data_IF_044141962330
#
_entry.id   IF_044141962330
#
_cell.length_a   1.000
_cell.length_b   1.000
_cell.length_c   1.000
_cell.angle_alpha   90.00
_cell.angle_beta   90.00
_cell.angle_gamma   90.00
#
_symmetry.space_group_name_H-M   'P 1'
#
loop_
_entity.id
_entity.type
_entity.pdbx_description
1 polymer ?
#
# COMPACT_ATOMS: atom_id res chain seq x y z
N UNK A 1 -6.41 -15.27 17.13
CA UNK A 1 -5.88 -16.04 16.22
C UNK A 1 -5.24 -15.47 15.22
N UNK A 2 -4.59 -15.27 14.41
CA UNK A 2 -4.06 -15.01 12.95
C UNK A 2 -4.17 -16.05 12.13
N UNK A 3 -4.57 -15.79 11.13
CA UNK A 3 -4.45 -16.38 9.91
C UNK A 3 -2.82 -17.30 9.54
N UNK A 4 -2.72 -18.36 10.39
CA UNK A 4 -1.10 -18.91 10.00
C UNK A 4 -1.97 -19.42 7.92
N UNK A 5 -0.89 -19.63 7.58
CA UNK A 5 -0.91 -19.94 6.14
C UNK A 5 -0.82 -21.47 5.94
N UNK A 6 -0.90 -22.65 6.67
CA UNK A 6 -0.28 -24.15 7.07
C UNK A 6 -1.52 -24.92 6.15
N UNK A 7 -2.84 -24.20 6.03
CA UNK A 7 -4.15 -24.98 5.48
C UNK A 7 -4.08 -23.97 3.71
N UNK A 8 -2.95 -23.25 3.75
CA UNK A 8 -3.17 -22.52 2.07
C UNK A 8 -4.34 -21.96 1.75
N UNK A 9 -5.32 -21.13 2.94
CA UNK A 9 -6.59 -21.01 2.29
C UNK A 9 -6.43 -19.35 2.51
N UNK A 10 -4.83 -18.73 2.81
CA UNK A 10 -4.68 -17.42 3.23
C UNK A 10 -4.15 -17.01 1.92
N UNK A 11 -4.63 -15.49 1.26
CA UNK A 11 -4.43 -14.75 -0.29
C UNK A 11 -3.22 -14.57 -0.20
N UNK A 12 -2.63 -15.43 -1.10
CA UNK A 12 -0.74 -14.45 -0.96
C UNK A 12 -0.57 -14.47 -3.14
N UNK A 13 -1.71 -13.72 -3.37
CA UNK A 13 -1.84 -13.21 -4.64
C UNK A 13 -1.82 -11.71 -4.21
N UNK A 14 -1.19 -10.87 -5.22
CA UNK A 14 -1.09 -8.97 -4.81
C UNK A 14 -1.51 -8.53 -4.22
N UNK A 15 -1.40 -7.94 -3.53
CA UNK A 15 -2.04 -7.47 -2.00
C UNK A 15 -2.91 -6.05 -2.66
N UNK A 16 -4.60 -6.46 -2.10
CA UNK A 16 -5.61 -5.62 -2.34
C UNK A 16 -5.45 -4.37 -2.10
N UNK A 17 -4.91 -3.78 -1.54
CA UNK A 17 -4.25 -2.47 -1.64
C UNK A 17 -2.60 -2.23 -1.41
N UNK A 18 -2.26 -1.40 -1.86
CA UNK A 18 -0.46 -1.10 -1.55
C UNK A 18 -0.41 0.57 -1.23
N UNK A 19 0.82 1.22 -0.19
CA UNK A 19 1.01 2.17 -0.41
C UNK A 19 2.53 1.92 -1.31
N UNK A 20 2.47 2.43 -2.46
CA UNK A 20 4.15 2.44 -3.44
C UNK A 20 4.48 3.54 -3.52
N UNK A 21 6.06 3.29 -3.21
CA UNK A 21 7.17 4.62 -3.61
C UNK A 21 7.27 4.28 -4.85
N UNK A 22 7.09 5.22 -6.00
CA UNK A 22 7.37 5.31 -7.20
C UNK A 22 8.08 6.34 -8.03
N UNK A 23 8.98 6.06 -8.81
CA UNK A 23 9.51 6.54 -10.09
C UNK A 23 8.60 6.84 -11.03
N UNK A 24 8.39 7.88 -11.35
CA UNK A 24 8.06 8.25 -12.68
C UNK A 24 9.14 7.91 -13.77
N UNK A 25 9.34 7.06 -14.78
CA UNK A 25 10.31 6.95 -15.68
C UNK A 25 10.39 8.40 -16.18
N UNK A 26 11.81 9.18 -16.64
CA UNK A 26 12.14 10.36 -17.61
C UNK A 26 12.68 11.22 -16.86
N UNK A 27 13.60 12.08 -17.41
CA UNK A 27 14.48 13.18 -16.88
C UNK A 27 13.47 14.23 -16.28
N UNK A 28 12.42 13.95 -16.27
CA UNK A 28 11.19 15.02 -15.65
C UNK A 28 10.47 14.49 -14.18
N UNK A 29 10.85 13.02 -14.68
CA UNK A 29 9.82 12.24 -13.59
C UNK A 29 10.29 12.14 -11.84
N UNK A 30 8.85 13.13 -11.41
CA UNK A 30 9.74 12.83 -9.96
C UNK A 30 8.94 11.89 -9.25
N UNK A 31 9.38 12.01 -7.97
CA UNK A 31 8.34 10.66 -7.25
C UNK A 31 7.89 11.08 -6.51
N UNK A 32 6.84 9.91 -6.63
CA UNK A 32 5.31 9.75 -5.68
C UNK A 32 5.25 8.43 -4.56
N UNK A 33 4.01 8.54 -3.72
CA UNK A 33 3.45 7.91 -2.91
C UNK A 33 2.34 7.36 -3.62
N UNK A 34 2.01 6.39 -3.82
CA UNK A 34 0.96 6.02 -4.82
C UNK A 34 -0.11 4.96 -3.53
N UNK A 35 -1.63 4.94 -3.58
CA UNK A 35 -2.65 4.37 -3.39
C UNK A 35 -2.66 3.72 -4.28
N UNK A 36 -2.46 2.11 -4.42
CA UNK A 36 -2.97 1.11 -5.41
C UNK A 36 -3.79 0.25 -4.93
N UNK A 37 -4.80 0.20 -6.08
CA UNK A 37 -5.69 -0.76 -5.70
C UNK A 37 -5.76 -2.09 -6.77
N UNK A 38 -5.80 -3.31 -6.35
CA UNK A 38 -5.69 -4.54 -7.49
C UNK A 38 -7.20 -5.27 -6.91
N UNK A 39 -8.04 -4.41 -8.20
CA UNK A 39 -9.24 -5.04 -8.45
C UNK A 39 -9.48 -6.64 -9.03
N UNK A 40 -9.75 -7.27 -8.25
CA UNK A 40 -10.18 -8.55 -8.49
C UNK A 40 -10.77 -8.72 -9.64
N UNK A 41 -10.19 -9.45 -10.33
CA UNK A 41 -10.36 -9.97 -12.18
C UNK A 41 -9.81 -8.49 -12.94
N UNK A 42 -9.68 -7.63 -12.30
CA UNK A 42 -9.35 -6.37 -13.27
C UNK A 42 -7.50 -5.80 -13.02
N UNK A 43 -7.39 -4.99 -13.73
CA UNK A 43 -5.99 -4.32 -13.66
C UNK A 43 -5.99 -3.37 -12.10
N UNK A 44 -4.45 -3.19 -12.01
CA UNK A 44 -4.30 -2.40 -11.01
C UNK A 44 -3.93 -1.11 -11.13
N UNK A 45 -4.92 -0.37 -10.65
CA UNK A 45 -4.92 1.19 -10.77
C UNK A 45 -4.47 2.06 -9.53
N UNK A 46 -4.54 3.30 -9.88
CA UNK A 46 -3.86 3.98 -8.80
C UNK A 46 -5.18 5.47 -8.34
N UNK A 47 -5.42 5.19 -7.18
CA UNK A 47 -6.67 5.66 -6.65
C UNK A 47 -6.31 7.27 -6.10
N UNK A 48 -4.81 7.11 -5.16
CA UNK A 48 -4.40 7.99 -5.38
C UNK A 48 -2.83 8.74 -4.91
N UNK A 49 -2.40 9.76 -5.40
CA UNK A 49 -0.95 9.87 -5.45
C UNK A 49 -0.73 11.21 -4.46
N UNK A 50 0.56 11.61 -4.04
CA UNK A 50 1.02 12.40 -3.76
C UNK A 50 2.49 12.49 -3.48
N UNK A 51 3.48 13.59 -3.54
CA UNK A 51 4.89 13.83 -3.63
C UNK A 51 5.26 13.15 -2.63
N UNK A 52 6.49 12.16 -3.05
CA UNK A 52 7.18 11.33 -2.22
C UNK A 52 7.99 12.23 -1.58
N UNK A 53 7.86 13.52 -2.10
CA UNK A 53 9.38 14.31 -1.01
C UNK A 53 8.93 14.66 0.61
N UNK A 54 7.52 15.11 0.66
CA UNK A 54 7.04 15.09 1.94
C UNK A 54 6.81 14.00 3.03
N UNK A 55 7.73 12.85 2.64
CA UNK A 55 8.02 11.48 3.32
C UNK A 55 9.46 11.28 3.37
N UNK A 56 10.35 11.89 2.85
CA UNK A 56 11.65 11.87 2.90
C UNK A 56 12.34 12.08 3.82
N UNK A 57 12.91 11.21 5.16
CA UNK A 57 13.57 11.60 6.53
C UNK A 57 12.24 11.94 7.27
N UNK A 58 11.05 11.83 7.02
CA UNK A 58 9.87 12.13 8.24
C UNK A 58 9.19 11.03 8.75
N UNK A 59 8.93 11.01 9.88
CA UNK A 59 7.58 10.08 10.37
C UNK A 59 6.44 10.74 10.20
N UNK A 60 5.58 9.99 9.49
CA UNK A 60 4.58 10.12 9.43
C UNK A 60 3.86 8.96 9.67
N UNK A 61 2.29 9.23 10.17
CA UNK A 61 1.47 8.53 10.79
C UNK A 61 0.28 8.24 10.10
N UNK A 62 -0.20 6.85 9.52
CA UNK A 62 -0.71 6.16 8.60
C UNK A 62 -2.22 5.28 9.64
N UNK A 63 -3.14 6.46 8.97
CA UNK A 63 -4.50 5.61 9.69
C UNK A 63 -5.15 5.00 8.19
N UNK A 64 -5.37 3.84 8.73
CA UNK A 64 -6.43 2.93 7.51
C UNK A 64 -7.45 2.08 7.87
N UNK A 65 -8.69 2.89 7.27
CA UNK A 65 -9.99 2.20 8.09
C UNK A 65 -10.36 1.31 6.51
N UNK A 66 -10.76 -0.07 6.89
CA UNK A 66 -11.21 -0.96 5.29
C UNK A 66 -12.13 -2.03 5.88
N UNK A 67 -13.61 -1.99 5.09
CA UNK A 67 -14.33 -2.11 5.59
C UNK A 67 -14.04 -3.41 4.37
N UNK A 68 -14.09 -4.83 4.63
CA UNK A 68 -14.23 -5.98 3.89
C UNK A 68 -15.12 -6.67 3.00
N UNK A 69 -15.34 -6.94 2.23
CA UNK A 69 -16.50 -7.74 1.29
C UNK A 69 -16.56 -7.03 0.11
N UNK A 70 -17.47 -7.58 -0.85
CA UNK A 70 -17.82 -7.73 -2.12
C UNK A 70 -18.28 -6.20 -2.68
N UNK A 71 -18.85 -5.09 -1.63
CA UNK A 71 -19.56 -3.98 -1.34
C UNK A 71 -18.90 -3.34 -0.37
N UNK A 72 -17.45 -3.59 -0.20
CA UNK A 72 -16.64 -2.75 1.15
C UNK A 72 -16.38 -1.54 0.65
N UNK A 73 -15.48 -0.98 1.89
CA UNK A 73 -14.74 0.64 1.79
C UNK A 73 -13.13 0.66 1.89
N UNK A 74 -12.85 1.56 1.44
CA UNK A 74 -11.16 2.03 1.88
C UNK A 74 -10.84 3.23 2.04
N UNK A 75 -10.27 3.66 3.55
CA UNK A 75 -9.81 5.09 3.70
C UNK A 75 -8.31 4.81 4.55
N UNK A 76 -7.76 6.14 3.78
CA UNK A 76 -6.25 6.15 4.47
C UNK A 76 -6.17 7.94 4.60
N UNK A 77 -5.77 8.07 5.78
CA UNK A 77 -5.09 9.32 6.28
C UNK A 77 -3.72 9.32 6.55
N UNK A 78 -2.62 10.12 5.77
CA UNK A 78 -1.56 10.34 6.51
C UNK A 78 -0.77 11.43 6.65
N UNK A 79 -0.60 11.19 7.93
CA UNK A 79 -0.47 12.81 8.59
C UNK A 79 1.34 12.64 9.22
N UNK A 80 1.70 13.73 8.55
CA UNK A 80 3.51 14.32 9.14
C UNK A 80 3.06 14.66 10.15
N UNK A 81 3.76 13.70 10.82
CA UNK A 81 4.11 13.98 12.54
C UNK A 81 4.61 15.57 13.39
N UNK A 82 5.84 15.57 12.86
CA UNK A 82 6.75 16.97 13.25
C UNK A 82 6.01 18.29 13.08
N UNK A 83 4.42 18.10 11.90
CA UNK A 83 3.94 19.62 12.06
C UNK A 83 2.68 19.18 11.43
N UNK A 84 1.66 17.95 11.70
CA UNK A 84 0.74 17.82 11.38
C UNK A 84 0.14 18.03 10.31
N UNK A 85 0.53 18.06 9.22
CA UNK A 85 0.56 18.19 8.02
C UNK A 85 -0.05 16.97 7.00
N UNK A 86 -1.12 17.12 6.68
CA UNK A 86 -1.93 15.97 6.08
C UNK A 86 -0.89 15.65 4.86
N UNK A 87 -0.44 14.58 4.12
CA UNK A 87 0.39 14.63 3.09
C UNK A 87 -0.64 13.87 2.06
N UNK A 88 -1.58 12.98 2.22
CA UNK A 88 -2.21 12.19 1.13
C UNK A 88 -3.81 11.26 2.60
N UNK A 89 -4.95 11.84 1.68
CA UNK A 89 -6.30 11.86 1.96
C UNK A 89 -6.93 11.18 1.22
N UNK A 90 -7.47 10.03 1.14
CA UNK A 90 -8.31 9.34 0.25
C UNK A 90 -9.76 8.35 0.87
N UNK A 91 -10.68 8.71 0.42
CA UNK A 91 -11.86 7.80 0.81
C UNK A 91 -12.49 7.33 -0.45
N UNK A 92 -13.21 5.98 -0.39
CA UNK A 92 -14.07 5.47 -1.31
C UNK A 92 -14.72 4.52 -0.83
N UNK A 93 -16.36 4.21 -0.82
CA UNK A 93 -17.43 3.16 -0.77
C UNK A 93 -17.41 2.52 -1.95
N UNK A 94 -18.42 1.34 -1.76
CA UNK A 94 -18.56 0.24 -2.85
C UNK A 94 -17.51 0.06 -3.50
N UNK A 95 -16.56 -0.54 -2.84
CA UNK A 95 -14.99 -1.12 -3.39
C UNK A 95 -15.35 -2.70 -3.01
N UNK A 96 -14.24 -3.32 -4.06
CA UNK A 96 -14.60 -5.01 -4.25
C UNK A 96 -13.08 -5.60 -3.35
N UNK A 97 -13.49 -4.93 -1.64
CA UNK A 97 -12.69 -5.76 -0.73
C UNK A 97 -12.11 -6.98 -0.55
N UNK A 98 -12.59 -7.40 -1.40
CA UNK A 98 -12.03 -9.27 -1.08
C UNK A 98 -11.97 -10.26 -2.08
N UNK A 99 -11.30 -11.06 -1.74
CA UNK A 99 -10.45 -11.93 -2.88
C UNK A 99 -11.09 -13.70 -2.96
N UNK A 100 -11.54 -14.21 -3.83
CA UNK A 100 -11.74 -15.47 -3.94
C UNK A 100 -11.30 -16.16 -2.88
N UNK A 101 -12.31 -17.16 -2.65
CA UNK A 101 -11.78 -18.86 -2.00
C UNK A 101 -10.49 -18.43 -0.86
N UNK A 102 -10.25 -16.67 -0.39
CA UNK A 102 -9.83 -16.43 0.72
C UNK A 102 -10.71 -16.55 2.15
N UNK A 103 -9.63 -17.14 3.27
CA UNK A 103 -10.01 -16.74 4.45
C UNK A 103 -9.88 -15.76 5.08
N UNK A 104 -9.00 -14.83 4.73
CA UNK A 104 -9.09 -13.26 5.29
C UNK A 104 -7.54 -12.99 4.32
N UNK A 105 -7.59 -11.82 4.89
CA UNK A 105 -6.31 -10.55 3.98
C UNK A 105 -5.53 -10.11 5.24
N UNK A 106 -4.50 -10.15 4.67
CA UNK A 106 -3.44 -10.15 6.02
C UNK A 106 -2.33 -8.50 5.76
N UNK A 107 -2.08 -7.56 6.62
CA UNK A 107 -1.17 -6.68 5.95
C UNK A 107 0.03 -7.15 6.46
N UNK A 108 0.95 -6.45 5.09
CA UNK A 108 2.33 -6.69 5.23
C UNK A 108 3.19 -5.21 5.36
N UNK A 109 3.73 -5.59 6.14
CA UNK A 109 5.21 -3.85 5.96
C UNK A 109 6.68 -4.28 5.63
N UNK A 110 6.97 -3.57 5.08
CA UNK A 110 8.23 -4.30 4.49
C UNK A 110 9.00 -3.05 3.53
N UNK A 111 9.71 -3.84 2.27
CA UNK A 111 10.16 -3.33 1.36
C UNK A 111 9.85 -4.73 -0.02
N UNK A 112 9.16 -4.07 -0.83
CA UNK A 112 8.89 -4.94 -1.70
C UNK A 112 8.93 -3.93 -3.15
N UNK A 113 10.48 -4.61 -3.68
CA UNK A 113 10.83 -3.91 -4.96
C UNK A 113 10.11 -4.53 -6.02
N UNK A 114 9.88 -3.91 -6.83
CA UNK A 114 9.58 -4.31 -8.56
C UNK A 114 10.91 -4.55 -9.07
N UNK A 115 11.77 -5.43 -9.75
CA UNK A 115 13.13 -5.11 -10.73
C UNK A 115 12.98 -4.92 -12.45
N UNK A 116 12.06 -4.63 -12.43
CA UNK A 116 11.76 -4.90 -13.85
C UNK A 116 11.79 -6.38 -14.37
N UNK A 117 10.63 -6.69 -15.24
CA UNK A 117 10.62 -7.80 -16.11
C UNK A 117 12.06 -8.39 -16.32
N UNK A 118 12.40 -9.72 -15.92
CA UNK A 118 13.81 -10.25 -16.02
C UNK A 118 14.95 -9.68 -15.25
N UNK A 119 14.31 -8.75 -14.00
CA UNK A 119 15.45 -8.34 -13.09
C UNK A 119 16.45 -6.97 -13.98
N UNK A 120 15.64 -6.58 -15.49
CA UNK A 120 16.05 -5.25 -16.24
C UNK A 120 16.35 -4.39 -15.65
N UNK A 121 15.90 -4.14 -14.10
CA UNK A 121 15.94 -2.79 -13.26
C UNK A 121 16.57 -3.08 -11.94
N UNK A 122 17.28 -4.58 -11.67
CA UNK A 122 18.18 -5.01 -10.94
C UNK A 122 19.77 -3.44 -10.51
N UNK A 123 20.21 -3.29 -11.84
CA UNK A 123 21.35 -2.53 -11.56
C UNK A 123 21.41 -0.75 -11.47
N UNK A 124 19.60 -0.17 -11.19
CA UNK A 124 19.09 0.92 -10.93
C UNK A 124 19.04 0.94 -9.12
N UNK A 125 19.23 -0.18 -8.73
CA UNK A 125 18.53 -0.42 -7.08
C UNK A 125 19.81 0.46 -6.37
N UNK A 126 19.27 1.29 -5.21
CA UNK A 126 20.14 1.80 -4.18
C UNK A 126 19.41 1.28 -3.25
N UNK A 127 20.59 1.86 -1.85
CA UNK A 127 20.49 1.50 -0.78
C UNK A 127 19.39 2.70 -0.01
N UNK A 128 17.68 1.40 0.33
CA UNK A 128 17.35 2.04 0.71
C UNK A 128 16.71 1.83 1.78
N UNK A 129 16.00 2.80 2.65
CA UNK A 129 15.22 2.28 4.25
C UNK A 129 14.87 2.71 4.62
N UNK A 130 13.63 1.58 5.34
CA UNK A 130 12.04 2.51 5.39
C UNK A 130 11.98 1.72 6.70
N UNK A 131 11.79 2.82 7.33
CA UNK A 131 11.69 2.67 9.25
C UNK A 131 9.70 2.04 10.00
N UNK A 132 9.78 1.62 10.75
CA UNK A 132 8.60 1.29 11.30
C UNK A 132 8.08 1.15 12.56
N UNK A 133 7.26 1.56 13.24
CA UNK A 133 6.93 1.83 14.45
C UNK A 133 5.59 1.79 15.07
N UNK A 134 4.96 1.90 16.12
CA UNK A 134 3.63 1.89 16.34
C UNK A 134 2.80 1.45 15.79
N UNK A 135 2.21 -0.07 15.24
CA UNK A 135 1.29 -0.99 14.93
C UNK A 135 0.23 -0.90 15.83
N UNK A 136 -0.47 -0.70 15.28
CA UNK A 136 -2.25 -1.65 16.04
C UNK A 136 -3.13 -1.65 15.24
N UNK A 137 -4.01 -2.78 14.85
CA UNK A 137 -4.98 -3.64 14.44
C UNK A 137 -6.25 -3.34 15.02
N UNK A 138 -6.97 -2.74 15.18
CA UNK A 138 -8.66 -2.83 15.96
C UNK A 138 -9.23 -3.15 14.91
N UNK A 139 -10.32 -4.36 15.17
CA UNK A 139 -11.76 -4.03 14.60
C UNK A 139 -12.82 -2.73 15.15
N UNK A 140 -13.39 -2.20 14.31
CA UNK A 140 -14.32 -1.12 14.78
C UNK A 140 -15.48 -1.65 14.84
#
# INVERSE_FOLDING_TARGET
>A
KGIDNSSGTADVGSPLITLTAYSNSGSKGGQQLRVRYDKRGGSTTTLASTDLAGFLGNWVEVEEKACFGENGSYEVVITRIKDGKVLLEFSSEKMDMWRTDCTGLRPKWGIYRYLGEDRTWQDQLRDEEIRFADFSIKKL
#
